data_IF_771854058324
#
_entry.id   IF_771854058324
#
_cell.length_a   1.000
_cell.length_b   1.000
_cell.length_c   1.000
_cell.angle_alpha   90.00
_cell.angle_beta   90.00
_cell.angle_gamma   90.00
#
_symmetry.space_group_name_H-M   'P 1'
#
loop_
_entity.id
_entity.type
_entity.pdbx_description
1 polymer ?
#
# COMPACT_ATOMS: atom_id res chain seq x y z
N UNK A 1 14.72 11.91 -21.80
CA UNK A 1 15.18 11.97 -21.04
C UNK A 1 14.67 12.05 -20.33
N UNK A 2 15.00 12.42 -20.50
CA UNK A 2 14.20 12.30 -19.66
C UNK A 2 12.71 12.56 -19.21
N UNK A 3 12.44 11.97 -19.68
CA UNK A 3 11.61 12.95 -19.60
C UNK A 3 10.68 12.46 -18.68
N UNK A 4 11.54 12.17 -17.74
CA UNK A 4 10.64 12.09 -16.78
C UNK A 4 10.68 13.54 -15.76
N UNK A 5 11.25 14.58 -16.08
CA UNK A 5 11.57 15.81 -15.42
C UNK A 5 10.42 15.77 -14.97
N UNK A 6 10.30 16.38 -13.64
CA UNK A 6 9.28 16.74 -12.89
C UNK A 6 7.90 16.03 -12.45
N UNK A 7 8.74 14.74 -12.63
CA UNK A 7 7.70 13.48 -12.58
C UNK A 7 8.52 12.96 -11.15
N UNK A 8 7.67 12.06 -10.60
CA UNK A 8 8.24 11.37 -9.87
C UNK A 8 8.17 9.85 -10.09
N UNK A 9 9.06 8.87 -10.02
CA UNK A 9 9.30 7.42 -10.52
C UNK A 9 8.37 6.87 -9.00
N UNK A 10 7.25 6.24 -9.66
CA UNK A 10 6.46 5.16 -9.06
C UNK A 10 7.07 4.31 -8.55
N UNK A 11 7.20 3.79 -7.29
CA UNK A 11 7.63 1.73 -7.02
C UNK A 11 6.59 1.60 -7.31
N UNK A 12 6.71 0.30 -8.02
CA UNK A 12 5.86 -0.73 -8.64
C UNK A 12 5.77 -1.68 -7.64
N UNK A 13 4.66 -2.37 -7.65
CA UNK A 13 5.01 -3.35 -6.61
C UNK A 13 5.51 -4.63 -7.28
N UNK A 14 6.31 -5.87 -6.47
CA UNK A 14 6.97 -6.92 -6.94
C UNK A 14 5.91 -7.71 -6.88
N UNK A 15 6.67 -8.97 -7.85
CA UNK A 15 5.88 -9.97 -8.03
C UNK A 15 4.90 -10.72 -6.88
N UNK A 16 5.66 -10.29 -5.78
CA UNK A 16 5.24 -11.26 -4.42
C UNK A 16 3.97 -9.65 -3.66
N UNK A 17 4.02 -8.52 -3.99
CA UNK A 17 3.13 -7.12 -3.54
C UNK A 17 2.31 -6.94 -4.30
N UNK A 18 0.86 -6.85 -3.46
CA UNK A 18 0.07 -5.72 -4.35
C UNK A 18 -0.09 -4.57 -3.57
N UNK A 19 -1.26 -3.79 -4.76
CA UNK A 19 -1.80 -2.43 -4.16
C UNK A 19 -2.49 -2.59 -3.20
N UNK A 20 -2.68 -2.01 -2.28
CA UNK A 20 -4.33 -1.88 -1.11
C UNK A 20 -4.64 -0.52 -1.00
N UNK A 21 -5.78 -0.67 -0.05
CA UNK A 21 -6.10 1.10 0.29
C UNK A 21 -6.19 0.56 2.09
N UNK A 22 -5.82 1.50 2.81
CA UNK A 22 -6.14 1.14 4.39
C UNK A 22 -7.84 1.54 4.13
N UNK A 23 -8.61 0.15 4.93
CA UNK A 23 -10.11 0.98 5.14
C UNK A 23 -10.08 1.20 6.62
N UNK A 24 -9.19 0.09 7.82
CA UNK A 24 -9.63 0.51 9.14
C UNK A 24 -8.67 -0.16 10.09
N UNK A 25 -8.48 1.66 11.06
CA UNK A 25 -7.40 1.11 11.77
C UNK A 25 -7.38 0.44 13.09
N UNK A 26 -6.94 -1.09 12.94
CA UNK A 26 -7.05 -2.36 14.09
C UNK A 26 -6.43 -1.91 15.40
N UNK A 27 -5.51 -1.03 15.42
CA UNK A 27 -4.69 -1.17 16.85
C UNK A 27 -3.51 -2.16 16.92
N UNK A 28 -2.71 -2.15 17.51
CA UNK A 28 -1.47 -2.40 17.72
C UNK A 28 -0.72 -3.44 16.21
N UNK A 29 -0.92 -1.65 15.90
CA UNK A 29 0.23 -1.94 14.47
C UNK A 29 -0.62 -2.72 13.39
N UNK A 30 -1.40 -2.97 13.64
CA UNK A 30 -2.61 -3.83 12.33
C UNK A 30 -3.57 -2.73 11.28
N UNK A 31 -3.68 -2.55 10.58
CA UNK A 31 -4.73 -2.18 9.84
C UNK A 31 -5.40 -3.26 8.75
N UNK A 32 -6.49 -2.82 8.86
CA UNK A 32 -7.11 -3.24 7.80
C UNK A 32 -7.16 -3.17 6.01
N UNK A 33 -6.84 -4.07 5.11
CA UNK A 33 -6.91 -3.42 3.76
C UNK A 33 -7.39 -4.08 2.47
N UNK A 34 -7.92 -3.47 1.80
CA UNK A 34 -8.90 -3.46 0.89
C UNK A 34 -7.68 -4.30 -0.48
N UNK A 35 -7.54 -5.17 -0.89
CA UNK A 35 -6.29 -5.11 -2.14
C UNK A 35 -7.09 -5.14 -3.23
N UNK A 36 -6.01 -5.01 -3.80
CA UNK A 36 -6.50 -4.97 -5.67
C UNK A 36 -7.02 -5.93 -6.75
N UNK A 37 -6.30 -6.95 -5.67
CA UNK A 37 -6.38 -8.64 -6.34
C UNK A 37 -7.73 -8.63 -5.32
N UNK A 38 -8.52 -7.96 -5.45
CA UNK A 38 -9.98 -8.95 -4.57
C UNK A 38 -9.95 -8.77 -3.33
N UNK A 39 -8.90 -9.33 -2.41
CA UNK A 39 -9.24 -9.88 -1.26
C UNK A 39 -8.66 -8.88 0.10
N UNK A 40 -9.86 -9.08 0.91
CA UNK A 40 -9.44 -8.12 2.37
C UNK A 40 -8.42 -8.58 2.86
N UNK A 41 -7.35 -8.14 3.54
CA UNK A 41 -6.66 -8.70 4.23
C UNK A 41 -6.18 -7.51 5.76
N UNK A 42 -5.84 -8.39 6.40
CA UNK A 42 -4.97 -7.60 7.97
C UNK A 42 -3.83 -7.63 7.35
N UNK A 43 -3.36 -6.27 7.78
CA UNK A 43 -1.41 -5.94 6.87
C UNK A 43 -1.15 -5.33 8.41
N UNK A 44 0.04 -6.08 8.86
CA UNK A 44 1.01 -5.24 10.16
C UNK A 44 1.85 -4.50 9.45
N UNK A 45 1.58 -3.39 10.21
CA UNK A 45 2.85 -1.89 9.78
C UNK A 45 4.31 -2.44 10.27
N UNK A 46 5.10 -2.99 9.36
CA UNK A 46 6.40 -3.12 10.13
C UNK A 46 7.20 -2.15 11.15
N UNK A 47 7.80 -2.56 12.62
CA UNK A 47 7.99 -1.52 13.34
C UNK A 47 9.28 -0.19 12.72
N UNK A 48 9.98 -0.64 11.47
CA UNK A 48 10.71 0.35 11.22
C UNK A 48 9.72 1.41 10.79
N UNK A 49 8.65 1.47 9.97
CA UNK A 49 8.02 2.51 9.24
C UNK A 49 6.76 2.83 10.68
N UNK A 50 7.02 2.40 11.52
CA UNK A 50 6.17 2.95 12.44
C UNK A 50 6.73 4.14 13.05
N UNK A 51 7.90 4.47 13.09
CA UNK A 51 8.20 5.74 13.48
C UNK A 51 8.49 6.62 12.72
N UNK A 52 8.65 6.24 11.30
CA UNK A 52 8.28 7.73 10.38
C UNK A 52 7.27 7.94 9.50
N UNK A 53 6.65 6.71 9.84
CA UNK A 53 5.49 7.17 8.58
C UNK A 53 4.05 6.67 9.39
N UNK A 54 3.06 8.00 8.95
CA UNK A 54 2.23 7.83 9.58
C UNK A 54 1.08 7.01 8.41
N UNK A 55 0.53 5.77 8.88
CA UNK A 55 -0.43 5.04 7.77
C UNK A 55 -1.85 5.61 8.69
N UNK A 56 -2.49 6.05 7.60
CA UNK A 56 -4.34 5.95 8.19
C UNK A 56 -4.85 5.72 7.27
N UNK A 57 -6.46 5.63 7.08
CA UNK A 57 -7.71 5.59 6.58
C UNK A 57 -7.45 6.07 4.98
N UNK A 58 -7.49 5.60 3.88
CA UNK A 58 -7.57 5.65 2.45
C UNK A 58 -6.24 5.68 1.78
N UNK A 59 -4.94 5.90 2.84
CA UNK A 59 -3.66 5.59 2.51
C UNK A 59 -3.81 4.62 1.39
N UNK A 60 -2.96 4.49 0.26
CA UNK A 60 -2.53 3.89 -0.31
C UNK A 60 -1.19 2.98 -0.08
N UNK A 61 -1.45 1.55 -0.64
CA UNK A 61 -0.10 1.26 0.72
C UNK A 61 0.75 -0.18 -0.44
N UNK A 62 1.62 -0.51 -0.15
CA UNK A 62 1.72 -1.98 -1.10
C UNK A 62 2.29 -2.89 -0.32
N UNK A 63 1.12 -4.01 0.20
CA UNK A 63 1.55 -5.37 0.86
C UNK A 63 2.21 -6.78 0.06
N UNK A 64 2.67 -7.05 1.55
CA UNK A 64 2.91 -8.73 0.51
C UNK A 64 2.23 -9.51 1.59
N UNK A 65 1.61 -10.40 0.81
CA UNK A 65 0.25 -11.54 1.20
C UNK A 65 1.61 -12.44 2.03
N UNK A 66 0.87 -12.99 3.83
CA UNK A 66 1.75 -14.06 3.66
C UNK A 66 1.83 -15.27 2.93
N UNK A 67 2.45 -15.84 3.03
CA UNK A 67 2.34 -16.89 1.87
C UNK A 67 1.40 -18.34 2.50
N UNK A 68 1.35 -18.83 3.59
CA UNK A 68 0.70 -19.47 4.47
C UNK A 68 -0.86 -19.08 4.87
N UNK A 69 -0.98 -17.92 4.89
CA UNK A 69 -2.27 -17.41 5.36
C UNK A 69 -2.28 -16.13 4.71
N UNK A 70 -3.05 -16.12 3.43
CA UNK A 70 -3.53 -15.24 2.28
C UNK A 70 -4.17 -14.27 3.40
N UNK A 71 -4.96 -14.36 4.06
CA UNK A 71 -5.86 -12.53 4.67
C UNK A 71 -5.09 -12.19 5.72
N UNK A 72 -3.73 -12.77 5.46
CA UNK A 72 -2.69 -11.61 6.41
C UNK A 72 -1.60 -11.08 5.49
N UNK A 73 -1.21 -10.24 5.89
CA UNK A 73 -0.17 -8.95 4.85
C UNK A 73 1.03 -8.45 5.58
N UNK A 74 1.73 -7.90 5.01
CA UNK A 74 2.48 -7.12 5.67
C UNK A 74 2.82 -5.46 5.13
N UNK A 75 3.13 -4.33 5.19
CA UNK A 75 3.08 -3.62 4.87
C UNK A 75 4.50 -3.42 4.27
N UNK A 76 4.66 -2.89 2.92
CA UNK A 76 6.09 -2.91 2.61
C UNK A 76 6.27 -1.41 1.73
N UNK A 77 5.38 -0.90 1.83
CA UNK A 77 5.36 0.72 1.21
C UNK A 77 4.17 1.48 1.40
N UNK A 78 4.45 2.97 1.74
CA UNK A 78 3.22 4.08 1.85
C UNK A 78 3.53 5.03 0.39
N UNK A 79 2.69 5.37 -0.52
CA UNK A 79 2.39 6.25 -1.09
C UNK A 79 2.36 7.63 -0.43
N UNK A 80 2.83 8.57 -1.33
CA UNK A 80 2.30 9.70 -0.78
C UNK A 80 0.57 10.29 -1.58
N UNK A 81 0.35 11.29 -1.49
CA UNK A 81 -0.42 11.58 -1.47
C UNK A 81 -0.74 11.94 -3.21
N UNK A 82 0.25 12.26 -3.30
CA UNK A 82 0.34 12.73 -5.17
C UNK A 82 0.77 11.70 -5.66
N UNK A 83 1.01 10.91 -4.90
CA UNK A 83 1.63 9.34 -5.81
C UNK A 83 0.31 8.41 -5.87
N UNK A 84 -0.54 8.71 -4.59
CA UNK A 84 -1.66 7.95 -5.15
C UNK A 84 -2.53 8.27 -6.00
N UNK A 85 -2.90 9.56 -6.02
CA UNK A 85 -3.25 10.25 -6.92
C UNK A 85 -2.90 9.80 -8.48
N UNK A 86 -1.99 9.92 -8.81
CA UNK A 86 -0.85 9.37 -10.13
C UNK A 86 -1.59 7.79 -10.32
N UNK A 87 -1.40 7.06 -9.52
CA UNK A 87 -1.67 5.44 -9.00
C UNK A 87 -3.38 5.16 -9.76
N UNK A 88 -4.03 6.14 -9.18
CA UNK A 88 -5.93 6.42 -9.37
C UNK A 88 -5.96 6.74 -10.75
N UNK A 89 -4.79 8.08 -11.73
CA UNK A 89 -5.55 8.06 -13.20
C UNK A 89 -4.75 7.19 -13.85
N UNK A 90 -4.09 6.46 -13.78
CA UNK A 90 -3.08 5.38 -13.92
C UNK A 90 -3.76 4.06 -14.63
N UNK A 91 -5.13 4.10 -13.27
CA UNK A 91 -5.43 2.77 -13.32
C UNK A 91 -5.43 1.97 -12.71
N UNK A 92 -3.96 1.42 -11.73
CA UNK A 92 -3.70 0.97 -10.90
C UNK A 92 -4.68 0.98 -9.54
N UNK A 93 -5.21 1.93 -9.54
CA UNK A 93 -5.95 1.96 -8.04
C UNK A 93 -7.43 2.19 -8.56
N UNK A 94 -8.66 1.55 -7.27
CA UNK A 94 -9.85 1.81 -8.03
C UNK A 94 -9.94 2.13 -5.83
N UNK A 95 -10.85 3.45 -6.27
CA UNK A 95 -11.17 3.77 -4.71
C UNK A 95 -12.18 4.62 -5.13
#
# INVERSE_FOLDING_TARGET
MSDNEGRTDLRMPDEDEVFAIVEDMLGANRVEVRCMDGVQRTARIPGKMQKRIWIREDDVVLVEPWDWQDEKADITWRYEKQEADQLREDGHIQQ
#
